data_IF_973606344864
#
_entry.id   IF_973606344864
#
_cell.length_a   1.000
_cell.length_b   1.000
_cell.length_c   1.000
_cell.angle_alpha   90.00
_cell.angle_beta   90.00
_cell.angle_gamma   90.00
#
_symmetry.space_group_name_H-M   'P 1'
#
loop_
_entity.id
_entity.type
_entity.pdbx_description
1 polymer ?
#
# COMPACT_ATOMS: atom_id res chain seq x y z
N UNK A 1 -33.32 10.17 -22.66
CA UNK A 1 -33.10 9.75 -21.17
C UNK A 1 -31.91 8.22 -21.60
N UNK A 2 -30.26 8.57 -20.94
CA UNK A 2 -29.88 7.28 -21.08
C UNK A 2 -28.76 7.88 -19.82
N UNK A 3 -28.61 7.05 -19.44
CA UNK A 3 -27.68 7.04 -17.81
C UNK A 3 -26.30 7.39 -17.17
N UNK A 4 -25.99 8.38 -17.39
CA UNK A 4 -24.79 8.83 -17.08
C UNK A 4 -25.13 7.98 -15.52
N UNK A 5 -23.91 7.00 -15.35
CA UNK A 5 -24.05 6.30 -13.82
C UNK A 5 -22.93 6.98 -13.33
N UNK A 6 -22.73 8.34 -13.12
CA UNK A 6 -21.52 9.04 -11.94
C UNK A 6 -20.76 7.86 -11.29
N UNK A 7 -19.64 7.53 -11.69
CA UNK A 7 -18.48 7.02 -11.06
C UNK A 7 -17.97 7.74 -10.25
N UNK A 8 -18.59 8.50 -9.52
CA UNK A 8 -17.65 9.68 -9.01
C UNK A 8 -17.77 9.52 -7.74
N UNK A 9 -18.66 8.67 -6.89
CA UNK A 9 -18.34 8.49 -5.38
C UNK A 9 -17.43 7.75 -4.90
N UNK A 10 -16.57 6.31 -5.98
CA UNK A 10 -16.08 5.51 -5.58
C UNK A 10 -14.59 5.98 -4.97
N UNK A 11 -14.07 6.81 -5.75
CA UNK A 11 -12.64 7.74 -5.27
C UNK A 11 -12.79 8.46 -4.08
N UNK A 12 -13.76 9.17 -3.59
CA UNK A 12 -13.75 9.72 -2.15
C UNK A 12 -14.24 8.92 -0.71
N UNK A 13 -14.05 7.69 -1.29
CA UNK A 13 -13.84 6.73 -0.02
C UNK A 13 -12.31 5.81 0.68
N UNK A 14 -11.60 6.47 -0.60
CA UNK A 14 -9.89 5.53 -0.48
C UNK A 14 -9.13 6.73 0.36
N UNK A 15 -9.52 8.13 0.81
CA UNK A 15 -8.78 9.31 1.25
C UNK A 15 -8.83 9.30 2.90
N UNK A 16 -9.79 8.19 3.18
CA UNK A 16 -9.84 8.49 4.85
C UNK A 16 -8.59 6.94 5.71
N UNK A 17 -7.58 7.23 5.30
CA UNK A 17 -6.35 6.40 6.10
C UNK A 17 -6.21 7.58 7.19
N UNK A 18 -6.69 7.73 8.18
CA UNK A 18 -6.27 8.29 9.47
C UNK A 18 -5.21 7.50 9.67
N UNK A 19 -3.63 7.76 9.65
CA UNK A 19 -2.68 7.26 9.53
C UNK A 19 -2.25 7.51 11.33
N UNK A 20 -3.00 6.45 12.81
CA UNK A 20 -2.80 6.74 13.70
C UNK A 20 -1.23 6.83 13.87
N UNK A 21 -0.88 8.11 13.65
CA UNK A 21 0.78 7.96 14.37
C UNK A 21 0.84 8.01 16.18
N UNK A 22 0.45 6.81 16.13
CA UNK A 22 1.32 6.19 17.34
C UNK A 22 2.70 7.37 17.86
N UNK A 23 2.59 7.83 18.59
CA UNK A 23 3.74 8.79 19.45
C UNK A 23 4.33 7.97 19.97
N UNK A 24 5.40 7.71 19.49
CA UNK A 24 6.71 7.24 20.92
C UNK A 24 7.79 7.69 20.04
N UNK A 25 8.41 8.55 21.11
CA UNK A 25 9.63 9.06 21.19
C UNK A 25 10.61 7.88 20.78
N UNK A 26 11.27 7.64 20.22
CA UNK A 26 12.38 6.41 19.65
C UNK A 26 11.59 5.67 19.49
N UNK A 27 10.96 5.06 18.03
CA UNK A 27 10.36 4.29 17.12
C UNK A 27 11.42 3.04 17.09
N UNK A 28 12.52 3.19 17.47
CA UNK A 28 13.63 1.77 17.45
C UNK A 28 12.82 0.89 17.74
N UNK A 29 12.51 -0.04 16.97
CA UNK A 29 12.05 -1.46 17.42
C UNK A 29 10.23 -1.57 16.91
N UNK A 30 9.92 -0.44 16.42
CA UNK A 30 8.42 -0.17 16.33
C UNK A 30 7.68 -1.21 15.58
N UNK A 31 6.81 -2.06 15.66
CA UNK A 31 6.55 -2.99 14.25
C UNK A 31 5.24 -1.91 13.95
N UNK A 32 4.69 -2.24 12.36
CA UNK A 32 4.34 -1.55 11.69
C UNK A 32 3.41 -2.64 10.30
N UNK A 33 2.52 -2.28 10.11
CA UNK A 33 1.28 -2.53 9.02
C UNK A 33 1.37 -1.93 7.59
N UNK A 34 1.54 -2.17 6.32
CA UNK A 34 1.75 -1.12 5.34
C UNK A 34 0.85 -2.12 4.16
N UNK A 35 -0.28 -1.26 3.92
CA UNK A 35 -1.24 -1.30 2.86
C UNK A 35 -0.66 -0.97 1.65
N UNK A 36 -0.58 -1.98 0.28
CA UNK A 36 -0.44 -1.55 -0.64
C UNK A 36 -0.64 -1.80 -1.85
N UNK A 37 -0.92 -0.55 -3.06
CA UNK A 37 -1.38 -1.13 -3.80
C UNK A 37 0.47 -1.15 -4.74
N UNK A 38 0.34 -2.07 -5.58
CA UNK A 38 1.29 -2.37 -6.71
C UNK A 38 0.66 -2.55 -7.70
N UNK A 39 1.95 -2.20 -8.94
CA UNK A 39 1.54 -2.73 -10.08
C UNK A 39 3.29 -3.32 -10.94
N UNK A 40 2.31 -4.59 -11.97
CA UNK A 40 3.57 -5.32 -12.16
C UNK A 40 3.89 -4.61 -13.96
N UNK A 41 4.67 -4.78 -14.02
CA UNK A 41 5.59 -4.18 -15.73
C UNK A 41 6.20 -5.62 -16.08
N UNK A 42 5.63 -6.56 -16.66
CA UNK A 42 6.43 -8.04 -17.26
C UNK A 42 7.08 -7.70 -18.06
N UNK A 43 8.39 -8.48 -18.16
CA UNK A 43 9.37 -8.44 -19.52
C UNK A 43 8.32 -9.14 -20.35
N UNK A 44 8.84 -8.16 -21.77
CA UNK A 44 8.10 -8.74 -22.96
C UNK A 44 8.25 -10.01 -23.46
N UNK A 45 9.28 -10.60 -23.16
CA UNK A 45 9.53 -12.08 -23.41
C UNK A 45 9.07 -13.10 -23.01
N UNK A 46 8.41 -12.73 -21.72
CA UNK A 46 7.85 -13.70 -20.75
C UNK A 46 6.06 -13.82 -21.31
N UNK A 47 5.69 -13.85 -22.20
CA UNK A 47 4.04 -13.68 -22.45
C UNK A 47 3.15 -13.46 -21.36
N UNK A 48 3.64 -12.85 -20.34
CA UNK A 48 2.68 -12.27 -19.02
C UNK A 48 2.37 -10.76 -19.10
N UNK A 49 1.32 -10.72 -19.14
CA UNK A 49 0.47 -9.67 -18.52
C UNK A 49 0.83 -8.56 -17.87
N UNK A 50 0.80 -7.42 -18.08
CA UNK A 50 0.77 -6.33 -16.74
C UNK A 50 -0.25 -6.41 -15.93
N UNK A 51 -0.25 -6.34 -15.05
CA UNK A 51 -1.71 -5.95 -13.67
C UNK A 51 -0.92 -5.50 -12.32
N UNK A 52 -2.24 -5.08 -11.84
CA UNK A 52 -2.01 -4.57 -10.41
C UNK A 52 -2.67 -5.39 -9.48
N UNK A 53 -2.14 -5.02 -8.24
CA UNK A 53 -2.34 -6.02 -6.78
C UNK A 53 -2.45 -5.57 -5.73
N UNK A 54 -3.26 -6.18 -4.87
CA UNK A 54 -2.77 -5.41 -3.46
C UNK A 54 -1.67 -5.93 -2.73
N UNK A 55 -1.21 -5.58 -2.06
CA UNK A 55 -0.22 -6.15 -0.95
C UNK A 55 -0.42 -5.76 0.28
N UNK A 56 -0.10 -6.85 1.03
CA UNK A 56 0.15 -5.64 3.01
C UNK A 56 1.99 -6.43 2.91
N UNK A 57 2.36 -5.45 3.91
CA UNK A 57 3.52 -5.29 4.22
C UNK A 57 3.18 -5.69 5.97
N UNK A 58 4.37 -6.47 6.57
CA UNK A 58 4.26 -6.15 8.09
C UNK A 58 6.43 -6.09 8.40
N UNK A 59 6.25 -4.91 9.06
CA UNK A 59 7.81 -4.43 8.82
C UNK A 59 7.97 -4.40 10.51
N UNK A 60 9.20 -4.12 10.72
CA UNK A 60 10.04 -3.71 11.93
C UNK A 60 10.94 -2.73 12.14
N UNK A 61 11.43 -1.70 12.53
CA UNK A 61 12.50 -0.69 12.38
C UNK A 61 13.39 -1.28 13.33
N UNK A 62 14.47 -1.35 12.99
CA UNK A 62 16.12 -1.68 13.47
C UNK A 62 16.36 -0.92 14.05
N UNK A 63 16.60 0.25 13.71
CA UNK A 63 17.35 1.89 14.35
C UNK A 63 16.44 2.88 13.23
N UNK A 64 17.40 4.02 13.69
CA UNK A 64 16.91 5.41 13.01
C UNK A 64 17.36 5.13 11.49
N UNK A 65 17.88 3.79 10.84
CA UNK A 65 18.88 4.25 9.73
C UNK A 65 18.18 3.12 9.01
N UNK A 66 17.69 1.93 9.79
CA UNK A 66 17.06 0.81 9.19
C UNK A 66 15.77 0.10 8.88
N UNK A 67 15.04 -0.20 8.47
CA UNK A 67 13.64 -1.21 8.31
C UNK A 67 14.08 -2.85 8.08
N UNK A 68 13.23 -3.65 8.80
CA UNK A 68 12.88 -4.31 7.87
C UNK A 68 11.43 -5.40 7.42
N UNK A 69 11.24 -5.80 6.55
CA UNK A 69 9.86 -5.63 5.96
C UNK A 69 9.74 -7.27 5.19
N UNK A 70 8.62 -7.98 5.73
CA UNK A 70 8.14 -8.60 4.86
C UNK A 70 6.91 -8.57 3.68
N UNK A 71 6.52 -8.41 2.75
CA UNK A 71 4.86 -8.00 2.12
C UNK A 71 4.97 -9.30 1.10
N UNK A 72 3.64 -9.65 0.94
CA UNK A 72 2.80 -10.44 0.11
C UNK A 72 1.75 -9.89 -0.43
#
# INVERSE_FOLDING_TARGET
MNKYMSLTPLISLLLVSNSLKVQAADDTGGLYFSPMLSYIKSDNDRQADDDFGLMLGFGKQLSDKWNVEASA
#
